data_IF_615180477476
#
_entry.id   IF_615180477476
#
_cell.length_a   1.000
_cell.length_b   1.000
_cell.length_c   1.000
_cell.angle_alpha   90.00
_cell.angle_beta   90.00
_cell.angle_gamma   90.00
#
_symmetry.space_group_name_H-M   'P 1'
#
loop_
_entity.id
_entity.type
_entity.pdbx_description
1 polymer ?
#
# COMPACT_ATOMS: atom_id res chain seq x y z
N UNK A 1 28.25 12.75 -16.40
CA UNK A 1 26.95 11.80 -16.51
C UNK A 1 26.21 11.03 -15.67
N UNK A 2 26.86 10.47 -14.48
CA UNK A 2 25.70 10.54 -12.83
C UNK A 2 25.02 10.93 -12.47
N UNK A 3 24.92 12.41 -12.11
CA UNK A 3 24.10 13.94 -11.18
C UNK A 3 22.92 13.87 -12.76
N UNK A 4 23.33 13.91 -13.71
CA UNK A 4 22.30 14.09 -15.23
C UNK A 4 20.86 13.09 -14.62
N UNK A 5 21.51 11.91 -14.56
CA UNK A 5 20.40 10.42 -14.61
C UNK A 5 19.82 10.24 -13.09
N UNK A 6 20.59 10.96 -12.07
CA UNK A 6 19.79 10.89 -10.97
C UNK A 6 18.41 11.99 -10.55
N UNK A 7 18.68 13.34 -11.39
CA UNK A 7 17.93 13.78 -11.38
C UNK A 7 16.87 13.98 -12.43
N UNK A 8 16.90 13.34 -13.85
CA UNK A 8 15.88 12.47 -14.41
C UNK A 8 14.87 11.65 -13.99
N UNK A 9 15.66 10.33 -13.38
CA UNK A 9 14.87 9.61 -12.46
C UNK A 9 14.05 10.48 -11.20
N UNK A 10 14.52 11.02 -10.59
CA UNK A 10 13.91 12.14 -9.43
C UNK A 10 12.40 12.67 -10.08
N UNK A 11 12.99 12.87 -11.19
CA UNK A 11 11.76 14.09 -11.49
C UNK A 11 10.79 12.88 -12.27
N UNK A 12 11.17 12.00 -12.76
CA UNK A 12 10.26 11.02 -13.33
C UNK A 12 9.12 10.22 -12.31
N UNK A 13 9.82 9.88 -11.11
CA UNK A 13 8.88 9.66 -9.95
C UNK A 13 8.39 10.15 -9.04
N UNK A 14 8.68 11.53 -9.21
CA UNK A 14 7.61 12.98 -8.62
C UNK A 14 6.40 13.11 -9.25
N UNK A 15 6.49 13.00 -10.98
CA UNK A 15 5.42 12.61 -11.44
C UNK A 15 4.61 11.72 -11.63
N UNK A 16 5.23 10.09 -11.58
CA UNK A 16 4.62 9.00 -10.86
C UNK A 16 3.80 8.93 -9.49
N UNK A 17 4.43 10.00 -9.19
CA UNK A 17 4.10 9.93 -7.68
C UNK A 17 2.41 10.88 -7.97
N UNK A 18 2.82 12.34 -8.53
CA UNK A 18 1.90 13.05 -8.95
C UNK A 18 0.97 12.97 -9.56
N UNK A 19 0.76 11.99 -10.52
CA UNK A 19 -0.08 11.33 -11.94
C UNK A 19 -1.17 10.12 -10.25
N UNK A 20 -0.31 9.04 -9.15
CA UNK A 20 -1.21 8.57 -8.48
C UNK A 20 -1.87 9.61 -7.35
N UNK A 21 -1.41 10.50 -7.42
CA UNK A 21 -2.25 11.74 -6.26
C UNK A 21 -3.35 12.13 -6.72
N UNK A 22 -3.10 12.43 -7.66
CA UNK A 22 -4.26 13.05 -8.75
C UNK A 22 -5.16 12.08 -9.04
N UNK A 23 -5.00 10.61 -9.60
CA UNK A 23 -6.24 9.57 -9.64
C UNK A 23 -6.88 9.97 -8.42
N UNK A 24 -6.44 9.46 -7.26
CA UNK A 24 -6.57 9.12 -6.29
C UNK A 24 -7.69 10.80 -5.98
N UNK A 25 -7.46 11.78 -6.20
CA UNK A 25 -8.04 13.33 -5.30
C UNK A 25 -9.07 13.24 -6.31
N UNK A 26 -9.37 12.59 -7.44
CA UNK A 26 -10.53 12.64 -8.17
C UNK A 26 -11.62 11.51 -7.66
N UNK A 27 -10.94 10.59 -7.22
CA UNK A 27 -12.19 9.75 -6.47
C UNK A 27 -12.33 10.55 -5.68
N UNK A 28 -12.34 10.78 -4.50
CA UNK A 28 -12.10 11.58 -3.48
C UNK A 28 -13.25 12.73 -3.83
N UNK A 29 -13.05 13.32 -4.90
CA UNK A 29 -13.50 14.88 -4.96
C UNK A 29 -15.14 14.08 -5.12
N UNK A 30 -15.20 13.40 -6.29
CA UNK A 30 -16.08 12.80 -6.77
C UNK A 30 -17.07 12.02 -5.50
N UNK A 31 -16.42 11.41 -4.95
CA UNK A 31 -17.05 10.47 -3.46
C UNK A 31 -17.47 11.09 -2.67
N UNK A 32 -17.06 12.83 -2.42
CA UNK A 32 -17.18 13.27 -1.45
C UNK A 32 -18.69 13.65 -1.47
N UNK A 33 -18.83 14.79 -2.88
CA UNK A 33 -19.86 14.92 -3.60
C UNK A 33 -21.02 14.04 -3.55
N UNK A 34 -20.71 12.70 -3.99
CA UNK A 34 -22.29 11.48 -3.92
C UNK A 34 -22.37 11.42 -2.45
N UNK A 35 -21.52 11.66 -1.29
CA UNK A 35 -21.79 11.03 -0.27
C UNK A 35 -22.97 12.53 0.26
N UNK A 36 -23.09 13.29 -0.03
CA UNK A 36 -24.24 14.17 0.35
C UNK A 36 -24.04 15.15 1.02
N UNK A 37 -22.27 15.72 0.70
CA UNK A 37 -21.79 17.28 0.83
C UNK A 37 -23.14 18.27 0.24
N UNK A 38 -23.09 19.04 1.78
CA UNK A 38 -24.44 19.94 1.33
C UNK A 38 -23.99 21.13 2.37
N UNK A 39 -24.14 22.85 1.41
CA UNK A 39 -24.36 23.91 2.29
C UNK A 39 -24.39 23.80 3.59
N UNK A 40 -23.49 24.44 4.45
CA UNK A 40 -24.10 24.25 5.70
C UNK A 40 -25.28 25.06 6.06
N UNK A 41 -25.88 24.72 6.94
CA UNK A 41 -26.89 25.62 7.39
C UNK A 41 -26.68 27.62 7.02
N UNK A 42 -27.98 27.96 6.60
CA UNK A 42 -27.05 29.79 6.98
C UNK A 42 -26.56 30.07 8.17
N UNK A 43 -25.89 29.99 9.07
CA UNK A 43 -25.77 30.41 10.33
C UNK A 43 -26.73 31.35 10.86
N UNK A 44 -27.84 31.18 11.86
CA UNK A 44 -28.90 32.13 12.37
C UNK A 44 -27.87 32.73 13.24
N UNK A 45 -26.91 32.50 13.96
CA UNK A 45 -26.03 33.40 15.18
C UNK A 45 -24.91 33.88 14.65
N UNK A 46 -24.99 35.33 14.59
CA UNK A 46 -23.40 36.08 14.08
C UNK A 46 -22.39 35.10 15.55
N UNK A 47 -21.35 34.31 15.27
CA UNK A 47 -20.32 34.27 16.14
C UNK A 47 -19.54 35.44 16.64
N UNK A 48 -19.07 35.47 18.26
CA UNK A 48 -19.14 36.62 18.53
C UNK A 48 -17.56 37.62 18.07
N UNK A 49 -17.33 38.52 17.75
CA UNK A 49 -16.36 38.73 17.47
C UNK A 49 -14.74 38.79 17.85
N UNK A 50 -14.60 38.05 18.67
CA UNK A 50 -13.84 37.56 19.75
C UNK A 50 -13.60 36.17 18.88
N UNK A 51 -14.67 35.20 18.89
CA UNK A 51 -14.16 33.94 18.39
C UNK A 51 -13.54 33.83 17.14
N UNK A 52 -12.32 32.95 17.21
CA UNK A 52 -11.42 32.70 16.70
C UNK A 52 -11.46 31.19 16.48
N UNK A 53 -11.33 30.59 15.60
CA UNK A 53 -11.43 28.85 15.63
C UNK A 53 -10.20 28.71 15.70
N UNK A 54 -9.69 27.77 16.50
CA UNK A 54 -8.11 26.95 16.24
C UNK A 54 -8.16 26.92 14.72
N UNK A 55 -7.10 27.17 14.07
CA UNK A 55 -6.58 26.69 12.56
C UNK A 55 -6.63 25.45 12.57
N UNK A 56 -7.08 24.67 11.31
CA UNK A 56 -7.92 23.21 11.03
C UNK A 56 -6.33 22.55 10.96
N UNK A 57 -5.02 23.05 10.82
CA UNK A 57 -3.97 22.73 10.27
C UNK A 57 -3.53 22.14 12.14
N UNK A 58 -4.07 23.15 12.89
CA UNK A 58 -3.49 22.20 14.28
C UNK A 58 -4.41 21.17 15.00
N UNK A 59 -5.50 20.80 14.44
CA UNK A 59 -7.00 20.15 14.69
C UNK A 59 -5.59 18.93 13.83
N UNK A 60 -5.18 18.86 13.00
CA UNK A 60 -4.63 17.42 12.42
C UNK A 60 -5.39 16.63 11.43
N UNK A 61 -6.74 17.83 10.95
CA UNK A 61 -7.84 17.10 10.42
C UNK A 61 -8.67 18.36 9.71
N UNK A 62 -9.27 18.58 8.47
CA UNK A 62 -10.53 19.22 8.06
C UNK A 62 -11.56 18.86 8.83
N UNK A 63 -11.90 19.78 9.85
CA UNK A 63 -12.75 19.51 10.66
C UNK A 63 -14.48 19.22 9.82
N UNK A 64 -14.56 19.61 9.08
CA UNK A 64 -15.84 20.07 8.26
C UNK A 64 -15.46 19.38 6.91
N UNK A 65 -16.94 18.36 6.94
CA UNK A 65 -17.56 18.13 5.31
C UNK A 65 -17.24 18.53 4.41
N UNK A 66 -17.75 19.99 4.02
CA UNK A 66 -17.61 21.08 2.94
C UNK A 66 -15.93 21.31 2.65
N UNK A 67 -15.54 21.58 4.08
CA UNK A 67 -13.90 22.06 3.76
C UNK A 67 -13.26 20.84 2.88
N UNK A 68 -12.78 19.82 3.32
CA UNK A 68 -12.16 18.43 3.06
C UNK A 68 -12.94 18.71 1.21
N UNK A 69 -14.15 19.00 1.48
CA UNK A 69 -14.50 18.90 -0.34
C UNK A 69 -13.74 19.89 -1.55
N UNK A 70 -14.00 21.50 -0.52
CA UNK A 70 -12.50 22.09 -1.45
C UNK A 70 -11.77 22.04 -1.59
N UNK A 71 -11.02 21.03 -0.24
CA UNK A 71 -9.51 20.85 -0.34
C UNK A 71 -9.34 19.86 -1.46
N UNK A 72 -10.25 18.59 -1.52
CA UNK A 72 -10.40 17.87 -2.88
C UNK A 72 -10.07 18.42 -4.33
N UNK A 73 -11.09 19.33 -4.43
CA UNK A 73 -11.12 20.45 -5.97
C UNK A 73 -9.47 20.76 -5.80
N UNK A 74 -8.90 21.75 -4.63
CA UNK A 74 -7.81 22.08 -4.68
C UNK A 74 -7.18 21.21 -5.35
N UNK A 75 -6.97 20.48 -4.85
CA UNK A 75 -5.63 19.39 -4.82
C UNK A 75 -5.89 19.05 -6.14
N UNK A 76 -7.10 18.22 -6.70
CA UNK A 76 -6.92 18.59 -7.98
C UNK A 76 -6.43 19.43 -8.94
N UNK A 77 -6.95 20.53 -8.85
CA UNK A 77 -6.29 21.46 -9.68
C UNK A 77 -4.61 21.48 -8.98
N UNK A 78 -4.50 21.23 -8.58
CA UNK A 78 -3.00 21.29 -7.82
C UNK A 78 -1.54 20.57 -8.64
N UNK A 79 -2.44 19.03 -8.40
CA UNK A 79 -1.37 17.69 -8.71
C UNK A 79 -1.65 18.15 -10.37
N UNK A 80 -2.80 18.20 -11.08
CA UNK A 80 -2.86 18.28 -12.16
C UNK A 80 -1.87 19.57 -13.00
N UNK A 81 -1.49 20.73 -12.55
CA UNK A 81 -0.64 21.66 -12.60
C UNK A 81 0.96 21.47 -12.13
N UNK A 82 0.96 20.43 -11.26
CA UNK A 82 2.17 20.00 -10.98
C UNK A 82 2.73 19.05 -12.06
N UNK A 83 2.40 18.63 -13.31
CA UNK A 83 2.35 17.69 -13.75
C UNK A 83 2.77 18.43 -15.25
N UNK A 84 2.50 19.64 -15.45
CA UNK A 84 2.75 20.84 -16.36
C UNK A 84 2.33 20.60 -17.63
N UNK A 85 1.17 19.90 -18.02
CA UNK A 85 0.76 19.86 -18.89
C UNK A 85 0.34 20.65 -19.88
N UNK A 86 -0.14 21.94 -19.43
CA UNK A 86 -0.94 23.26 -19.66
C UNK A 86 -0.62 24.61 -18.90
N UNK A 87 -0.27 25.39 -19.85
CA UNK A 87 -0.51 27.20 -19.40
C UNK A 87 -1.65 27.93 -19.10
N UNK A 88 -1.86 28.12 -18.04
CA UNK A 88 -3.29 28.56 -17.86
C UNK A 88 -4.42 29.14 -19.19
N UNK A 89 -3.00 29.59 -20.18
CA UNK A 89 -4.06 30.35 -21.11
C UNK A 89 -4.33 29.46 -22.44
N UNK A 90 -3.52 28.03 -22.54
CA UNK A 90 -3.52 27.07 -23.61
C UNK A 90 -4.51 26.09 -23.28
N UNK A 91 -5.07 26.47 -21.81
CA UNK A 91 -6.26 25.40 -21.33
C UNK A 91 -6.85 25.00 -21.89
N UNK A 92 -7.27 23.44 -22.44
CA UNK A 92 -8.52 22.87 -22.88
C UNK A 92 -9.50 23.92 -22.53
N UNK A 93 -10.83 23.61 -22.88
CA UNK A 93 -12.23 23.94 -22.32
C UNK A 93 -12.57 22.95 -20.80
N UNK A 94 -12.26 21.76 -21.18
CA UNK A 94 -12.63 21.02 -19.53
C UNK A 94 -11.66 21.42 -18.70
N UNK A 95 -10.40 21.32 -19.03
CA UNK A 95 -9.51 22.07 -17.96
C UNK A 95 -9.64 23.29 -17.59
N UNK A 96 -10.25 24.35 -18.34
CA UNK A 96 -10.46 25.14 -17.46
C UNK A 96 -11.73 25.22 -16.92
N UNK A 97 -13.12 24.35 -17.31
CA UNK A 97 -13.79 23.83 -16.33
C UNK A 97 -13.41 23.14 -14.31
N UNK A 98 -12.54 22.73 -14.71
CA UNK A 98 -12.14 21.95 -13.49
C UNK A 98 -10.90 23.05 -12.84
N UNK A 99 -10.42 23.82 -13.51
CA UNK A 99 -9.56 24.85 -12.75
C UNK A 99 -10.82 26.02 -12.34
N UNK A 100 -11.91 25.79 -12.73
CA UNK A 100 -13.14 26.85 -12.09
C UNK A 100 -14.03 25.88 -11.07
N UNK A 101 -13.74 24.86 -10.58
CA UNK A 101 -14.59 23.68 -9.76
C UNK A 101 -14.19 24.28 -8.36
N UNK A 102 -12.79 24.63 -8.17
CA UNK A 102 -12.50 25.26 -6.34
C UNK A 102 -13.31 26.23 -5.94
N UNK A 103 -14.03 27.04 -7.18
CA UNK A 103 -14.45 28.59 -6.63
C UNK A 103 -15.86 28.22 -6.85
N UNK A 104 -16.36 27.32 -7.96
CA UNK A 104 -17.68 26.82 -7.65
C UNK A 104 -18.45 26.22 -6.45
N UNK A 105 -17.43 25.61 -5.60
CA UNK A 105 -17.96 24.65 -4.68
C UNK A 105 -17.91 25.98 -3.43
N UNK A 106 -16.96 26.69 -3.67
CA UNK A 106 -16.77 27.34 -2.63
C UNK A 106 -17.35 28.90 -2.56
N UNK A 107 -18.32 28.83 -3.92
CA UNK A 107 -19.25 30.22 -3.84
C UNK A 107 -20.71 29.53 -3.84
N UNK A 108 -20.99 28.11 -3.63
CA UNK A 108 -21.77 27.53 -3.54
C UNK A 108 -22.00 27.08 -1.93
N UNK A 109 -21.13 26.53 -1.32
CA UNK A 109 -20.96 26.68 0.29
C UNK A 109 -21.20 27.76 1.00
N UNK A 110 -20.55 28.70 0.21
CA UNK A 110 -21.16 30.16 1.11
C UNK A 110 -22.46 30.86 0.56
N UNK A 111 -23.37 30.09 -0.17
CA UNK A 111 -24.49 30.59 -0.46
C UNK A 111 -24.70 31.67 -1.63
N UNK A 112 -23.52 32.02 -2.34
CA UNK A 112 -23.12 32.87 -3.44
C UNK A 112 -23.69 32.32 -4.38
N UNK A 113 -23.93 30.95 -4.85
CA UNK A 113 -24.21 30.21 -5.74
C UNK A 113 -25.81 29.30 -5.63
N UNK A 114 -27.10 29.56 -5.87
CA UNK A 114 -28.15 28.74 -5.63
C UNK A 114 -28.00 27.42 -5.61
N UNK A 115 -27.60 26.92 -6.57
CA UNK A 115 -27.18 25.78 -6.80
C UNK A 115 -25.53 25.11 -7.64
N UNK A 116 -25.23 23.92 -7.27
CA UNK A 116 -23.75 23.11 -7.96
C UNK A 116 -24.22 22.17 -9.05
N UNK A 117 -23.37 21.27 -9.12
CA UNK A 117 -23.47 20.57 -10.87
C UNK A 117 -24.32 19.37 -9.62
N UNK A 118 -25.08 19.07 -11.00
CA UNK A 118 -25.64 17.47 -10.44
C UNK A 118 -24.94 16.60 -10.37
N UNK A 119 -24.88 15.04 -9.92
CA UNK A 119 -24.15 14.40 -9.55
C UNK A 119 -23.99 13.29 -10.85
N UNK A 120 -24.80 13.42 -11.60
CA UNK A 120 -24.16 12.72 -12.91
C UNK A 120 -23.76 14.38 -14.00
N UNK A 121 -24.01 15.81 -13.88
CA UNK A 121 -23.04 16.21 -14.57
C UNK A 121 -21.90 16.32 -13.80
N UNK A 122 -21.17 16.19 -12.76
CA UNK A 122 -20.20 16.36 -12.93
C UNK A 122 -19.31 15.30 -12.64
N UNK A 123 -19.82 13.68 -12.25
CA UNK A 123 -18.99 12.62 -12.89
C UNK A 123 -18.61 12.54 -14.44
N UNK A 124 -19.66 13.31 -15.26
CA UNK A 124 -19.46 13.20 -16.65
C UNK A 124 -18.51 13.91 -17.10
N UNK A 125 -18.67 15.29 -16.48
CA UNK A 125 -17.22 16.17 -16.82
C UNK A 125 -16.19 15.74 -15.94
N UNK A 126 -15.71 15.35 -14.66
CA UNK A 126 -14.43 14.29 -14.41
C UNK A 126 -14.13 13.04 -15.44
N UNK A 127 -15.43 12.63 -15.88
CA UNK A 127 -14.82 11.72 -16.78
C UNK A 127 -14.27 11.79 -18.04
N UNK A 128 -14.98 12.73 -18.53
CA UNK A 128 -14.71 13.43 -19.76
C UNK A 128 -12.75 13.80 -19.71
N UNK A 129 -12.59 14.39 -18.61
CA UNK A 129 -11.64 15.01 -18.76
C UNK A 129 -10.32 14.06 -18.01
N UNK A 130 -10.61 13.06 -17.19
CA UNK A 130 -10.08 12.39 -16.82
C UNK A 130 -9.55 11.52 -18.00
N UNK A 131 -10.30 10.94 -18.96
CA UNK A 131 -9.72 10.33 -20.22
C UNK A 131 -9.10 10.96 -21.17
N UNK A 132 -8.98 12.27 -21.08
CA UNK A 132 -7.82 13.37 -21.63
C UNK A 132 -6.36 13.25 -20.96
N UNK A 133 -6.44 13.08 -19.29
CA UNK A 133 -5.26 12.98 -18.73
C UNK A 133 -5.08 12.05 -18.78
N UNK A 134 -5.51 10.65 -18.69
CA UNK A 134 -5.15 9.34 -18.83
C UNK A 134 -4.51 9.05 -20.05
N UNK A 135 -5.00 9.63 -21.40
CA UNK A 135 -4.49 9.61 -22.52
C UNK A 135 -3.16 10.64 -22.84
N UNK A 136 -3.31 11.62 -22.15
CA UNK A 136 -1.88 12.10 -22.10
C UNK A 136 -0.71 11.74 -21.36
N UNK A 137 -0.65 11.30 -19.80
CA UNK A 137 0.09 10.51 -19.59
C UNK A 137 0.25 9.25 -19.93
N UNK A 138 -0.50 8.87 -20.72
CA UNK A 138 -0.19 7.70 -20.96
C UNK A 138 1.05 7.61 -22.85
N UNK A 139 0.93 8.62 -23.45
CA UNK A 139 1.61 9.34 -24.65
C UNK A 139 3.14 9.55 -24.00
N UNK A 140 2.64 9.79 -22.65
CA UNK A 140 4.07 10.54 -22.33
C UNK A 140 5.17 9.64 -21.10
N UNK A 141 3.80 8.41 -20.66
CA UNK A 141 5.01 7.08 -19.65
C UNK A 141 3.62 6.47 -19.61
N UNK A 142 3.76 5.30 -19.93
CA UNK A 142 2.75 4.24 -19.24
C UNK A 142 3.31 3.98 -17.77
N UNK A 143 4.12 4.50 -17.18
CA UNK A 143 4.05 4.25 -16.06
C UNK A 143 3.27 5.27 -15.10
N UNK A 144 3.16 6.59 -15.67
CA UNK A 144 2.00 7.93 -15.31
C UNK A 144 0.99 7.65 -14.95
N UNK A 145 0.50 6.67 -16.46
CA UNK A 145 -1.03 6.40 -16.66
C UNK A 145 -1.10 5.07 -15.98
N UNK A 146 -0.54 4.34 -15.73
CA UNK A 146 -0.84 3.20 -14.89
C UNK A 146 -0.74 3.67 -13.05
N UNK A 147 0.11 4.93 -12.57
CA UNK A 147 0.15 5.15 -11.22
C UNK A 147 -1.53 6.10 -11.31
N UNK A 148 -1.98 7.01 -11.72
CA UNK A 148 -2.95 7.65 -12.35
C UNK A 148 -4.38 6.24 -11.96
N UNK A 149 -4.16 5.71 -12.80
CA UNK A 149 -5.56 4.77 -12.86
C UNK A 149 -5.32 3.91 -11.24
N UNK A 150 -4.15 3.08 -10.55
CA UNK A 150 -3.77 2.61 -9.87
C UNK A 150 -4.54 3.90 -8.23
N UNK A 151 -4.17 4.77 -8.32
CA UNK A 151 -4.34 5.81 -7.53
C UNK A 151 -5.72 6.32 -7.30
N UNK A 152 -7.24 5.97 -8.49
CA UNK A 152 -8.08 5.63 -8.48
C UNK A 152 -8.99 4.88 -8.14
N UNK A 153 -8.25 3.80 -8.34
CA UNK A 153 -8.80 2.60 -8.00
C UNK A 153 -8.93 2.35 -6.86
N UNK A 154 -7.56 2.27 -6.27
CA UNK A 154 -7.50 2.36 -4.84
C UNK A 154 -8.42 2.98 -4.23
N UNK A 155 -8.45 4.63 -4.36
CA UNK A 155 -9.38 5.58 -3.42
C UNK A 155 -10.60 4.43 -3.53
N UNK A 156 -10.90 4.54 -4.96
CA UNK A 156 -12.78 3.66 -5.13
C UNK A 156 -12.94 2.61 -4.39
N UNK A 157 -12.40 2.11 -3.51
CA UNK A 157 -11.96 1.06 -2.80
C UNK A 157 -13.66 1.52 -1.74
N UNK A 158 -13.27 3.15 -1.24
CA UNK A 158 -14.37 3.68 -0.11
C UNK A 158 -15.32 4.54 -0.94
N UNK A 159 -14.30 5.47 -1.59
CA UNK A 159 -14.65 6.89 -2.06
C UNK A 159 -16.18 6.36 -3.43
N UNK A 160 -15.86 4.99 -3.50
CA UNK A 160 -16.69 4.28 -4.57
C UNK A 160 -18.34 3.86 -3.94
N UNK A 161 -18.24 3.35 -2.57
CA UNK A 161 -19.16 3.02 -1.96
C UNK A 161 -20.46 3.83 -1.78
N UNK A 162 -21.33 3.56 -1.68
CA UNK A 162 -22.74 4.68 -0.93
C UNK A 162 -23.11 4.03 0.01
N UNK A 163 -23.71 5.08 1.10
CA UNK A 163 -24.25 5.11 2.11
C UNK A 163 -25.63 4.36 2.52
N UNK A 164 -25.48 3.27 2.98
CA UNK A 164 -27.14 2.88 2.80
C UNK A 164 -28.16 3.78 3.31
N UNK A 165 -28.07 4.77 3.94
CA UNK A 165 -29.07 5.58 3.91
C UNK A 165 -29.51 6.83 2.79
N UNK A 166 -28.29 6.69 2.31
CA UNK A 166 -28.16 7.63 0.49
C UNK A 166 -29.09 6.15 -0.52
N UNK A 167 -29.06 5.16 -0.50
CA UNK A 167 -29.90 4.34 -1.65
C UNK A 167 -31.44 5.10 -1.67
N UNK A 168 -31.54 5.07 -2.98
CA UNK A 168 -32.85 5.27 -3.67
C UNK A 168 -33.81 4.36 -3.26
N UNK A 169 -35.19 4.96 -2.76
CA UNK A 169 -36.31 3.93 -1.97
C UNK A 169 -36.40 2.95 -2.66
N UNK A 170 -36.64 1.45 -3.27
CA UNK A 170 -36.74 0.30 -3.81
C UNK A 170 -35.49 -0.09 -4.87
N UNK A 171 -34.06 0.54 -3.73
CA UNK A 171 -32.84 0.12 -4.84
C UNK A 171 -32.98 -1.39 -4.39
N UNK A 172 -32.99 -2.66 -5.14
CA UNK A 172 -32.62 -4.22 -4.59
C UNK A 172 -31.12 -4.38 -5.16
N UNK A 173 -30.52 -5.08 -3.85
CA UNK A 173 -29.06 -5.38 -3.31
C UNK A 173 -28.51 -6.33 -5.29
N UNK A 174 -29.46 -6.35 -6.05
CA UNK A 174 -28.69 -7.07 -7.26
C UNK A 174 -29.07 -5.74 -8.50
N UNK A 175 -29.22 -4.88 -7.70
CA UNK A 175 -29.34 -3.74 -8.85
C UNK A 175 -27.95 -2.49 -8.70
N UNK A 176 -27.19 -2.73 -7.92
CA UNK A 176 -25.90 -2.09 -8.17
C UNK A 176 -24.93 -2.97 -7.93
N UNK A 177 -24.27 -3.94 -8.46
CA UNK A 177 -23.31 -4.78 -8.72
C UNK A 177 -22.07 -4.10 -8.17
N UNK A 178 -22.18 -2.60 -9.04
CA UNK A 178 -20.83 -1.60 -9.02
C UNK A 178 -20.26 -1.24 -7.49
N UNK A 179 -21.34 -0.49 -6.83
CA UNK A 179 -21.06 0.21 -5.90
C UNK A 179 -21.25 -1.13 -4.43
N UNK A 180 -21.36 -1.94 -4.60
CA UNK A 180 -22.14 -2.97 -3.53
C UNK A 180 -20.29 -3.65 -2.92
N UNK A 181 -20.07 -3.39 -1.64
CA UNK A 181 -18.82 -3.39 -0.80
C UNK A 181 -18.59 -4.92 -1.17
N UNK A 182 -19.21 -5.90 -1.42
CA UNK A 182 -19.04 -7.28 -1.83
C UNK A 182 -17.77 -7.35 -2.32
N UNK A 183 -17.69 -6.51 -3.48
CA UNK A 183 -17.25 -6.38 -4.67
C UNK A 183 -16.19 -5.23 -4.80
N UNK A 184 -16.23 -4.51 -4.11
CA UNK A 184 -15.57 -3.46 -3.93
C UNK A 184 -14.47 -4.39 -2.58
N UNK A 185 -14.56 -5.13 -1.85
CA UNK A 185 -13.54 -5.84 -1.02
C UNK A 185 -13.64 -7.09 -1.21
N UNK A 186 -13.63 -7.75 -2.73
CA UNK A 186 -13.40 -8.48 -2.93
C UNK A 186 -11.79 -9.50 -2.95
N UNK A 187 -11.38 -10.30 -2.40
CA UNK A 187 -10.41 -10.95 -2.76
C UNK A 187 -9.42 -10.45 -4.11
N UNK A 188 -10.60 -11.18 -4.96
CA UNK A 188 -9.47 -10.65 -6.88
C UNK A 188 -9.75 -9.07 -6.82
N UNK A 189 -10.36 -8.72 -6.61
CA UNK A 189 -10.34 -6.97 -7.19
C UNK A 189 -8.96 -6.40 -6.05
N UNK A 190 -9.00 -6.68 -4.63
CA UNK A 190 -8.24 -6.24 -3.84
C UNK A 190 -6.49 -6.49 -4.38
N UNK A 191 -6.52 -7.81 -4.69
CA UNK A 191 -5.39 -8.62 -5.48
C UNK A 191 -4.95 -7.99 -6.52
N UNK A 192 -6.01 -7.81 -7.58
CA UNK A 192 -5.57 -6.71 -8.60
C UNK A 192 -4.69 -5.07 -7.82
N UNK A 193 -5.20 -4.54 -7.25
CA UNK A 193 -5.02 -3.28 -6.41
C UNK A 193 -3.75 -3.52 -5.70
N UNK A 194 -3.58 -4.83 -5.47
CA UNK A 194 -1.98 -5.06 -4.24
C UNK A 194 -1.06 -5.32 -5.92
N UNK A 195 -1.55 -5.69 -6.61
CA UNK A 195 -0.13 -6.08 -8.09
C UNK A 195 0.00 -4.43 -8.71
N UNK A 196 -0.81 -3.59 -9.13
CA UNK A 196 -0.76 -2.41 -9.07
C UNK A 196 -0.18 -1.62 -8.63
N UNK A 197 0.10 -1.49 -6.54
CA UNK A 197 0.78 -0.77 -6.04
C UNK A 197 1.93 -1.59 -6.11
N UNK A 198 2.32 -2.69 -6.69
CA UNK A 198 3.74 -3.23 -6.39
C UNK A 198 4.69 -2.67 -7.31
N UNK A 199 4.01 -2.40 -8.55
CA UNK A 199 4.36 -1.83 -9.96
C UNK A 199 4.96 -0.64 -9.35
N UNK A 200 4.50 0.15 -8.62
CA UNK A 200 4.95 2.06 -8.07
C UNK A 200 5.26 1.66 -6.58
N UNK A 201 6.43 0.59 -6.47
CA UNK A 201 7.37 0.79 -5.22
C UNK A 201 7.99 1.37 -4.94
N UNK A 202 8.85 1.55 -6.21
CA UNK A 202 9.94 2.29 -6.74
C UNK A 202 9.34 3.74 -6.01
N UNK A 203 8.62 4.24 -6.53
CA UNK A 203 8.02 5.63 -6.82
C UNK A 203 7.65 6.04 -6.03
N UNK A 204 6.87 5.46 -4.88
CA UNK A 204 5.79 5.86 -3.56
C UNK A 204 6.77 6.22 -2.46
N UNK A 205 6.35 6.55 -1.36
CA UNK A 205 7.05 6.84 -0.38
C UNK A 205 7.77 5.47 0.30
N UNK A 206 8.96 5.95 1.00
CA UNK A 206 8.89 4.14 1.37
C UNK A 206 8.30 3.83 2.58
N UNK A 207 7.58 2.34 2.61
CA UNK A 207 6.83 1.47 3.23
C UNK A 207 5.77 1.96 3.08
N UNK A 208 4.83 3.01 2.36
CA UNK A 208 4.02 3.34 2.06
C UNK A 208 3.10 1.78 1.32
N UNK A 209 3.50 1.76 0.21
CA UNK A 209 2.97 0.91 -0.83
C UNK A 209 3.01 -0.79 -0.08
N UNK A 210 3.96 -1.54 0.99
CA UNK A 210 3.63 -2.33 0.99
C UNK A 210 3.03 -2.76 2.38
N UNK A 211 3.09 -1.46 3.29
CA UNK A 211 1.97 -0.84 3.92
C UNK A 211 0.23 -1.29 3.96
N UNK A 212 -0.09 -0.54 2.67
CA UNK A 212 -1.00 -0.55 2.14
C UNK A 212 -1.43 -2.08 1.65
N UNK A 213 -0.68 -2.10 0.76
CA UNK A 213 -0.75 -3.75 0.31
C UNK A 213 -1.10 -4.85 1.39
N UNK A 214 -0.97 -4.77 2.59
CA UNK A 214 -0.99 -5.43 3.96
C UNK A 214 -2.49 -5.18 4.67
N UNK A 215 -2.57 -4.22 4.28
CA UNK A 215 -4.13 -3.20 4.81
C UNK A 215 -5.18 -3.69 3.91
N UNK A 216 -5.27 -3.96 2.40
CA UNK A 216 -5.75 -4.97 1.44
C UNK A 216 -6.14 -6.03 1.96
N UNK A 217 -4.96 -6.68 2.30
CA UNK A 217 -5.24 -8.48 2.34
C UNK A 217 -5.90 -8.83 3.37
N UNK A 218 -5.63 -7.45 4.65
CA UNK A 218 -6.70 -7.79 5.52
C UNK A 218 -8.27 -7.56 5.46
N UNK A 219 -8.43 -6.43 4.33
CA UNK A 219 -9.82 -5.51 3.98
C UNK A 219 -10.50 -6.93 2.86
N UNK A 220 -9.55 -7.66 1.88
CA UNK A 220 -9.92 -9.02 1.48
C UNK A 220 -11.07 -9.61 2.03
N UNK A 221 -12.39 -9.21 2.27
CA UNK A 221 -13.58 -9.92 3.07
C UNK A 221 -14.78 -9.89 2.31
N UNK A 222 -14.87 -9.66 0.99
CA UNK A 222 -16.00 -9.25 0.01
C UNK A 222 -17.05 -10.40 0.37
N UNK A 223 -16.27 -11.98 0.40
CA UNK A 223 -16.84 -12.71 0.87
C UNK A 223 -16.55 -13.89 1.65
N UNK A 224 -16.08 -13.52 2.69
CA UNK A 224 -15.38 -13.98 3.96
C UNK A 224 -16.31 -13.87 5.00
N UNK A 225 -17.49 -13.21 4.89
CA UNK A 225 -18.09 -12.43 5.42
C UNK A 225 -19.61 -13.08 5.88
N UNK A 226 -20.20 -13.64 7.10
CA UNK A 226 -20.47 -14.53 7.51
C UNK A 226 -21.70 -14.19 8.91
N UNK A 227 -22.86 -14.22 9.10
CA UNK A 227 -23.51 -14.44 10.60
C UNK A 227 -23.42 -15.50 10.92
N UNK A 228 -22.66 -15.57 12.63
CA UNK A 228 -22.45 -16.56 13.60
C UNK A 228 -23.39 -16.18 15.02
N UNK A 229 -24.12 -16.84 15.16
CA UNK A 229 -24.81 -16.49 16.40
C UNK A 229 -25.37 -14.65 16.97
N UNK A 230 -25.62 -14.71 15.17
CA UNK A 230 -26.12 -12.95 15.69
C UNK A 230 -24.69 -11.78 15.06
N UNK A 231 -23.99 -12.57 15.03
CA UNK A 231 -22.78 -11.83 15.16
C UNK A 231 -21.99 -11.72 13.58
N UNK A 232 -21.28 -10.56 13.34
CA UNK A 232 -20.71 -10.81 12.26
C UNK A 232 -19.10 -11.19 12.36
N UNK A 233 -19.02 -12.31 11.60
CA UNK A 233 -17.42 -13.15 11.60
C UNK A 233 -17.08 -12.74 10.61
N UNK A 234 -15.30 -13.52 10.32
CA UNK A 234 -14.99 -14.20 8.95
C UNK A 234 -14.50 -16.03 9.41
N UNK A 235 -14.81 -16.10 7.86
CA UNK A 235 -15.36 -17.97 7.49
C UNK A 235 -14.48 -17.40 6.16
N UNK A 236 -13.20 -17.70 6.14
CA UNK A 236 -12.50 -18.08 4.93
C UNK A 236 -12.64 -19.06 3.81
N UNK A 237 -13.44 -19.99 4.20
CA UNK A 237 -13.81 -20.95 3.23
C UNK A 237 -15.39 -20.74 2.67
N UNK A 238 -15.76 -19.47 3.26
CA UNK A 238 -16.98 -18.91 2.62
C UNK A 238 -16.75 -18.62 1.57
N UNK A 239 -17.57 -18.63 0.05
CA UNK A 239 -17.45 -17.95 -1.02
C UNK A 239 -19.07 -16.93 -1.18
N UNK A 240 -19.77 -16.73 -0.44
CA UNK A 240 -20.60 -15.82 -0.17
C UNK A 240 -21.16 -15.02 0.80
N UNK A 241 -20.71 -13.84 0.48
CA UNK A 241 -21.12 -12.90 1.90
C UNK A 241 -23.10 -13.07 2.10
N UNK A 242 -23.52 -12.47 3.07
CA UNK A 242 -24.76 -12.52 3.54
C UNK A 242 -24.95 -10.87 3.02
N UNK A 243 -26.53 -10.40 3.05
CA UNK A 243 -26.90 -8.90 2.93
C UNK A 243 -26.13 -8.81 4.28
N UNK A 244 -24.98 -7.56 4.48
CA UNK A 244 -25.42 -6.82 5.76
C UNK A 244 -26.43 -6.42 6.29
N UNK A 245 -26.44 -6.28 7.65
CA UNK A 245 -27.70 -5.11 8.33
C UNK A 245 -27.50 -3.99 7.99
N UNK A 246 -28.42 -2.71 7.84
CA UNK A 246 -27.89 -1.89 7.80
C UNK A 246 -27.22 -0.89 8.75
N UNK A 247 -26.74 -1.38 9.80
CA UNK A 247 -25.72 -1.05 11.25
C UNK A 247 -24.62 -1.46 10.68
N UNK A 248 -24.41 -2.90 10.77
CA UNK A 248 -23.30 -3.55 10.28
C UNK A 248 -22.77 -2.91 9.47
N UNK A 249 -23.62 -2.39 8.13
CA UNK A 249 -22.63 -1.30 6.95
C UNK A 249 -22.01 -0.41 7.03
N UNK A 250 -22.91 0.21 8.11
CA UNK A 250 -22.67 1.67 8.43
C UNK A 250 -20.88 1.03 8.94
N UNK A 251 -20.72 -0.06 9.91
CA UNK A 251 -20.06 -0.07 11.11
C UNK A 251 -18.97 -0.26 10.01
N UNK A 252 -19.01 -1.06 9.08
CA UNK A 252 -18.09 -1.31 8.15
C UNK A 252 -17.86 -0.28 7.52
N UNK A 253 -17.99 0.75 6.69
CA UNK A 253 -17.63 1.48 5.48
C UNK A 253 -16.90 2.71 6.98
N UNK A 254 -17.44 2.95 8.05
CA UNK A 254 -17.10 3.71 8.95
C UNK A 254 -15.28 3.43 9.04
N UNK A 255 -15.28 2.12 9.53
CA UNK A 255 -14.07 1.31 9.69
C UNK A 255 -13.20 1.65 8.77
N UNK A 256 -13.60 1.74 7.30
CA UNK A 256 -13.41 1.78 6.07
C UNK A 256 -12.71 3.19 5.80
N UNK A 257 -13.78 4.07 6.10
CA UNK A 257 -13.36 6.08 6.11
C UNK A 257 -12.26 5.91 6.88
N UNK A 258 -12.07 5.17 8.31
CA UNK A 258 -10.70 5.56 9.25
C UNK A 258 -9.83 4.97 8.45
N UNK A 259 -9.42 3.71 7.93
CA UNK A 259 -8.56 3.31 7.19
C UNK A 259 -7.76 3.82 6.25
N UNK A 260 -8.92 4.32 5.35
CA UNK A 260 -8.49 5.54 4.18
C UNK A 260 -7.96 7.01 4.23
N UNK A 261 -8.44 7.13 5.70
CA UNK A 261 -7.74 8.43 6.42
C UNK A 261 -6.33 7.87 6.61
N UNK A 262 -5.85 6.76 7.19
CA UNK A 262 -4.52 6.58 7.52
C UNK A 262 -3.52 6.39 6.26
N UNK A 263 -4.65 5.63 4.72
CA UNK A 263 -3.94 5.99 3.99
C UNK A 263 -3.60 7.01 3.58
N UNK A 264 -4.34 8.30 2.97
CA UNK A 264 -4.26 9.40 2.79
C UNK A 264 -3.20 10.25 3.85
N UNK A 265 -3.47 9.84 5.19
CA UNK A 265 -2.04 10.82 5.54
C UNK A 265 -0.64 9.95 4.94
N UNK A 266 -0.43 8.55 4.74
CA UNK A 266 0.61 8.61 4.44
C UNK A 266 0.64 8.50 2.95
N UNK A 267 -0.44 8.56 2.45
CA UNK A 267 0.29 8.62 0.74
C UNK A 267 0.27 10.26 0.25
N UNK A 268 -0.57 11.47 0.84
CA UNK A 268 0.19 13.20 0.93
C UNK A 268 1.02 13.61 1.65
N UNK A 269 1.51 12.67 2.20
CA UNK A 269 2.78 13.08 3.17
C UNK A 269 2.62 14.02 4.60
N UNK A 270 0.87 13.77 4.92
CA UNK A 270 0.83 14.76 6.11
C UNK A 270 1.55 13.69 7.45
N UNK A 271 1.62 12.59 6.94
CA UNK A 271 2.49 11.76 8.26
C UNK A 271 3.48 10.61 7.34
N UNK A 272 5.09 10.97 7.70
CA UNK A 272 5.75 9.70 7.35
C UNK A 272 5.45 8.05 8.02
N UNK A 273 5.47 7.57 7.45
CA UNK A 273 5.54 5.97 7.86
C UNK A 273 5.99 5.50 8.89
N UNK A 274 7.08 6.26 9.26
CA UNK A 274 7.51 5.66 10.58
C UNK A 274 7.59 6.66 11.78
N UNK A 275 6.45 7.43 11.19
CA UNK A 275 5.88 8.20 12.53
C UNK A 275 4.79 7.29 13.59
N UNK A 276 4.36 6.54 12.93
CA UNK A 276 3.45 5.09 13.15
C UNK A 276 3.72 4.57 14.52
N UNK A 277 5.22 4.48 14.35
CA UNK A 277 6.27 3.58 15.07
C UNK A 277 5.96 4.01 16.64
N UNK A 278 5.83 3.51 17.85
CA UNK A 278 6.18 3.85 18.99
C UNK A 278 7.57 3.90 19.30
N UNK A 279 7.81 4.32 20.12
CA UNK A 279 9.56 4.15 20.76
C UNK A 279 9.74 2.63 20.62
N UNK A 280 8.93 1.98 21.65
CA UNK A 280 8.78 0.50 21.99
C UNK A 280 9.23 -0.38 21.17
N UNK A 281 8.30 0.12 19.63
CA UNK A 281 8.37 -0.46 18.40
C UNK A 281 10.05 -0.70 17.91
N UNK A 282 10.43 1.00 17.89
CA UNK A 282 11.72 1.02 17.49
C UNK A 282 12.62 0.42 18.21
N UNK A 283 12.52 0.16 19.45
CA UNK A 283 13.69 -0.71 20.18
C UNK A 283 13.43 -1.93 19.82
N UNK A 284 12.25 -3.19 19.45
CA UNK A 284 11.95 -4.12 19.17
C UNK A 284 12.36 -4.87 17.84
N UNK A 285 12.23 -4.00 17.12
CA UNK A 285 12.78 -3.87 15.77
C UNK A 285 14.00 -4.90 15.80
N UNK A 286 15.49 -4.01 15.73
CA UNK A 286 16.75 -4.49 16.12
C UNK A 286 16.66 -5.41 16.92
N UNK A 287 16.18 -6.24 18.46
CA UNK A 287 16.00 -7.02 18.28
C UNK A 287 15.48 -7.90 18.13
N UNK A 288 14.55 -8.05 17.07
CA UNK A 288 13.60 -9.04 16.44
C UNK A 288 14.46 -9.82 15.23
N UNK A 289 14.96 -8.36 14.63
CA UNK A 289 15.99 -8.58 13.77
C UNK A 289 17.17 -9.34 14.31
N UNK A 290 18.22 -9.28 15.30
CA UNK A 290 18.82 -10.16 15.63
C UNK A 290 18.33 -11.26 16.19
N UNK A 291 17.21 -11.83 16.77
CA UNK A 291 16.68 -12.94 17.24
C UNK A 291 16.55 -13.79 16.37
N UNK A 292 15.96 -13.43 14.83
CA UNK A 292 16.05 -13.81 13.35
C UNK A 292 17.43 -14.34 12.40
N UNK A 293 18.46 -13.20 12.75
CA UNK A 293 19.12 -13.20 12.13
C UNK A 293 20.08 -14.36 12.64
N UNK A 294 19.80 -14.94 14.16
CA UNK A 294 21.03 -15.53 14.95
C UNK A 294 19.89 -16.64 14.87
N UNK A 295 19.07 -17.31 14.60
CA UNK A 295 18.04 -18.42 14.64
C UNK A 295 18.42 -18.52 13.16
N UNK A 296 18.90 -17.65 12.09
CA UNK A 296 19.06 -18.37 10.77
C UNK A 296 20.92 -18.72 10.40
N UNK A 297 21.74 -18.24 11.44
CA UNK A 297 23.44 -18.29 11.62
C UNK A 297 23.21 -19.69 12.26
N UNK A 298 21.87 -19.91 13.19
CA UNK A 298 22.20 -21.28 14.01
C UNK A 298 21.92 -22.61 13.22
N UNK A 299 20.82 -22.25 12.20
CA UNK A 299 20.29 -22.92 11.23
C UNK A 299 21.07 -23.54 10.41
N UNK A 300 21.90 -22.92 9.98
CA UNK A 300 23.00 -22.47 8.84
C UNK A 300 24.28 -23.36 9.59
N UNK A 301 24.50 -23.18 10.54
CA UNK A 301 25.75 -23.53 11.55
C UNK A 301 25.48 -25.01 11.86
N UNK A 302 24.24 -25.55 12.64
CA UNK A 302 23.31 -26.97 12.83
C UNK A 302 24.04 -27.43 11.55
N UNK A 303 23.38 -27.13 9.81
CA UNK A 303 23.53 -27.88 8.61
C UNK A 303 24.85 -28.05 8.22
N UNK A 304 25.99 -27.32 8.57
CA UNK A 304 27.19 -27.34 8.53
C UNK A 304 28.00 -28.16 9.14
N UNK A 305 27.51 -28.50 10.32
CA UNK A 305 28.11 -29.43 11.33
C UNK A 305 27.41 -31.17 11.17
N UNK A 306 26.20 -31.24 11.05
CA UNK A 306 25.03 -32.03 10.94
C UNK A 306 25.37 -32.65 9.78
N UNK A 307 25.26 -32.02 8.50
CA UNK A 307 25.56 -32.57 6.93
C UNK A 307 27.03 -33.42 6.84
N UNK A 308 27.94 -32.22 7.28
CA UNK A 308 29.67 -33.22 7.17
C UNK A 308 29.52 -34.34 7.73
N UNK A 309 29.20 -34.43 8.95
CA UNK A 309 29.35 -35.49 10.33
C UNK A 309 28.14 -36.69 9.49
N UNK A 310 27.29 -36.38 9.05
CA UNK A 310 26.87 -37.46 8.09
C UNK A 310 27.43 -38.10 7.14
N UNK A 311 27.76 -36.94 5.99
CA UNK A 311 28.36 -37.33 4.89
C UNK A 311 30.03 -38.31 5.46
N UNK A 312 30.37 -37.78 5.90
CA UNK A 312 31.52 -38.22 7.05
C UNK A 312 31.39 -39.74 7.48
N UNK A 313 30.23 -39.70 8.55
CA UNK A 313 29.88 -41.26 8.63
C UNK A 313 29.19 -42.51 7.91
N UNK A 314 28.37 -42.15 6.79
CA UNK A 314 28.13 -42.48 5.52
C UNK A 314 29.56 -43.22 4.29
N UNK A 315 30.80 -42.26 4.53
CA UNK A 315 31.62 -42.36 3.75
C UNK A 315 32.69 -43.34 4.98
N UNK A 316 32.89 -43.28 6.14
CA UNK A 316 33.01 -44.64 7.04
C UNK A 316 32.54 -46.02 6.75
N UNK A 317 30.78 -45.72 6.93
CA UNK A 317 30.52 -46.94 6.98
C UNK A 317 30.32 -47.53 5.62
N UNK A 318 30.69 -47.10 4.41
CA UNK A 318 30.50 -48.04 2.92
C UNK A 318 32.17 -47.44 2.47
N UNK A 319 32.42 -46.63 2.11
CA UNK A 319 33.86 -46.69 0.95
C UNK A 319 35.05 -46.77 1.58
N UNK A 320 35.31 -46.67 2.90
CA UNK A 320 36.26 -46.27 3.50
C UNK A 320 36.60 -47.28 3.97
N UNK A 321 36.22 -48.50 4.49
CA UNK A 321 36.72 -49.91 4.61
C UNK A 321 36.70 -50.26 3.26
N UNK A 322 36.81 -50.57 1.96
CA UNK A 322 36.97 -50.72 1.25
C UNK A 322 38.39 -50.28 0.37
N UNK A 323 38.15 -48.60 0.72
CA UNK A 323 39.51 -48.12 0.33
C UNK A 323 40.48 -48.28 1.12
N UNK A 324 40.78 -48.77 2.32
CA UNK A 324 41.65 -48.86 3.57
C UNK A 324 42.65 -50.00 2.75
N UNK A 325 41.22 -51.40 2.72
CA UNK A 325 41.20 -52.78 2.14
C UNK A 325 42.55 -53.09 0.99
N UNK A 326 42.25 -51.58 -0.15
CA UNK A 326 42.75 -51.69 -1.42
C UNK A 326 44.13 -51.00 -1.29
N UNK A 327 43.97 -49.79 -0.04
CA UNK A 327 45.10 -48.91 0.54
C UNK A 327 46.30 -50.05 0.93
N UNK A 328 45.81 -50.82 1.51
CA UNK A 328 47.24 -51.94 1.86
C UNK A 328 47.40 -53.08 1.52
N UNK A 329 46.95 -53.20 0.40
CA UNK A 329 47.54 -54.14 -0.34
C UNK A 329 48.50 -53.72 -1.70
N UNK A 330 48.60 -52.05 -1.98
CA UNK A 330 49.32 -51.53 -2.45
C UNK A 330 50.37 -50.39 -1.83
N UNK A 331 51.18 -51.20 -0.68
CA UNK A 331 52.08 -50.04 0.12
C UNK A 331 53.08 -49.58 -0.50
N UNK A 332 53.46 -49.70 -1.65
CA UNK A 332 54.22 -48.87 -2.16
C UNK A 332 54.09 -47.63 -2.46
N UNK A 333 52.93 -47.29 -2.84
CA UNK A 333 52.39 -45.46 -3.34
C UNK A 333 51.28 -44.46 -2.23
N UNK A 334 51.42 -45.21 -0.59
CA UNK A 334 50.67 -44.36 0.14
C UNK A 334 50.81 -43.26 0.39
N UNK A 335 52.39 -42.83 0.30
CA UNK A 335 52.77 -41.35 0.46
C UNK A 335 52.45 -40.47 -0.32
N UNK A 336 51.97 -40.85 -1.83
CA UNK A 336 51.12 -39.85 -3.06
C UNK A 336 49.51 -39.46 -2.60
N UNK A 337 49.56 -41.36 -2.28
CA UNK A 337 47.79 -40.99 -1.95
C UNK A 337 47.47 -40.41 -1.08
N UNK A 338 48.09 -40.18 -0.05
CA UNK A 338 48.12 -39.01 1.16
C UNK A 338 48.46 -37.37 1.02
N UNK A 339 49.26 -37.57 0.22
CA UNK A 339 49.66 -35.96 -0.39
C UNK A 339 48.45 -35.48 -1.30
N UNK A 340 47.68 -36.44 -2.36
CA UNK A 340 46.49 -36.14 -3.27
C UNK A 340 45.60 -36.31 -2.05
N UNK A 341 44.84 -36.65 -0.78
CA UNK A 341 43.82 -36.53 -0.04
C UNK A 341 44.32 -35.34 0.77
N UNK A 342 44.98 -34.84 1.16
CA UNK A 342 45.68 -33.74 1.91
C UNK A 342 45.19 -32.56 1.03
N UNK A 343 45.63 -32.36 -0.19
CA UNK A 343 45.75 -31.13 -1.39
C UNK A 343 44.10 -31.56 -1.59
N UNK A 344 43.36 -32.27 -1.54
CA UNK A 344 41.87 -32.14 -1.90
C UNK A 344 41.54 -32.11 -0.76
N UNK A 345 41.48 -31.85 0.22
CA UNK A 345 41.18 -31.62 1.55
C UNK A 345 41.04 -30.11 2.17
N UNK A 346 42.75 -29.67 1.78
CA UNK A 346 43.06 -28.25 1.54
C UNK A 346 42.23 -27.72 0.35
N UNK A 347 42.23 -27.92 -0.44
CA UNK A 347 41.51 -26.97 -1.71
C UNK A 347 39.94 -27.46 -1.45
N UNK A 348 39.22 -28.43 -0.79
CA UNK A 348 37.58 -28.45 0.11
C UNK A 348 37.47 -27.27 0.71
N UNK A 349 38.54 -27.41 1.45
CA UNK A 349 38.57 -26.14 2.93
C UNK A 349 39.20 -25.02 2.81
N UNK A 350 40.21 -24.63 2.12
CA UNK A 350 40.83 -23.91 1.80
C UNK A 350 39.81 -22.23 0.78
N UNK A 351 39.77 -23.41 0.03
CA UNK A 351 39.09 -22.35 -1.75
C UNK A 351 37.68 -21.89 -1.14
N UNK A 352 36.55 -23.01 -0.40
CA UNK A 352 35.25 -22.00 -0.43
C UNK A 352 35.38 -21.52 0.93
N UNK A 353 36.09 -21.57 2.44
CA UNK A 353 35.89 -21.17 3.76
C UNK A 353 36.18 -19.84 3.05
N UNK A 354 36.92 -18.82 1.98
CA UNK A 354 36.64 -17.64 1.85
C UNK A 354 35.23 -16.90 0.89
N UNK A 355 35.37 -17.70 0.28
CA UNK A 355 33.74 -17.26 -0.64
C UNK A 355 32.67 -17.81 -0.03
N UNK A 356 32.61 -18.52 0.98
CA UNK A 356 31.47 -18.83 1.78
C UNK A 356 31.57 -17.62 3.11
N UNK A 357 32.82 -17.64 3.66
CA UNK A 357 32.48 -15.93 4.68
C UNK A 357 32.11 -14.95 3.74
N UNK A 358 32.78 -14.67 2.36
CA UNK A 358 32.21 -13.81 1.72
C UNK A 358 31.16 -13.66 1.22
N UNK A 359 30.12 -14.54 1.00
CA UNK A 359 29.09 -14.97 0.68
C UNK A 359 28.12 -14.39 1.51
N UNK A 360 28.61 -15.31 2.71
CA UNK A 360 27.63 -14.93 4.24
C UNK A 360 27.95 -13.06 4.39
N UNK A 361 28.55 -12.49 4.36
CA UNK A 361 28.86 -11.44 4.91
C UNK A 361 28.03 -10.05 3.58
N UNK A 362 28.43 -10.38 2.23
CA UNK A 362 27.14 -9.81 1.39
C UNK A 362 25.85 -10.12 1.97
N UNK A 363 25.54 -11.52 1.93
CA UNK A 363 24.09 -12.21 2.54
C UNK A 363 23.79 -11.36 3.60
N UNK A 364 24.41 -11.07 4.61
CA UNK A 364 23.85 -10.75 5.95
C UNK A 364 23.42 -9.28 5.59
N UNK A 365 23.93 -8.91 5.02
CA UNK A 365 23.73 -6.96 4.64
C UNK A 365 22.90 -7.17 4.30
N UNK A 366 22.32 -8.18 2.85
CA UNK A 366 21.17 -7.58 2.46
C UNK A 366 20.33 -8.08 3.03
N UNK A 367 20.37 -9.34 3.81
CA UNK A 367 19.19 -10.28 4.40
C UNK A 367 18.62 -8.94 5.69
N UNK A 368 19.86 -8.83 6.54
CA UNK A 368 19.29 -7.34 7.78
C UNK A 368 18.81 -6.22 7.02
N UNK A 369 19.26 -6.26 5.93
CA UNK A 369 18.00 -4.44 5.46
C UNK A 369 16.66 -4.95 4.69
N UNK A 370 16.64 -6.17 4.31
CA UNK A 370 15.47 -7.23 4.12
C UNK A 370 14.56 -7.10 5.26
N UNK A 371 14.92 -7.54 6.56
CA UNK A 371 14.37 -8.06 7.36
C UNK A 371 13.64 -6.99 8.16
N UNK A 372 14.96 -5.36 8.35
CA UNK A 372 14.64 -4.68 8.64
C UNK A 372 13.13 -3.71 8.15
N UNK A 373 13.48 -3.93 6.61
CA UNK A 373 12.23 -3.03 6.33
C UNK A 373 11.11 -3.80 6.35
N UNK A 374 10.74 -5.61 6.59
CA UNK A 374 9.83 -6.26 6.88
C UNK A 374 9.17 -6.06 8.12
N UNK A 375 10.14 -6.25 9.19
CA UNK A 375 10.05 -5.59 10.24
C UNK A 375 9.38 -4.39 10.67
N UNK A 376 9.71 -3.47 10.05
CA UNK A 376 9.15 -2.01 10.00
C UNK A 376 8.08 -2.09 9.15
N UNK A 377 7.82 -2.08 8.26
CA UNK A 377 6.31 -2.92 7.74
C UNK A 377 5.18 -3.36 8.53
N UNK A 378 5.87 -4.24 9.06
CA UNK A 378 5.02 -5.34 10.13
C UNK A 378 4.44 -4.23 10.85
N UNK A 379 5.80 -3.63 11.27
CA UNK A 379 4.86 -2.88 12.93
C UNK A 379 4.52 -1.72 12.35
N UNK A 380 4.41 -0.98 11.25
CA UNK A 380 3.47 -0.01 10.80
C UNK A 380 2.27 -0.42 10.24
N UNK A 381 2.03 -1.29 9.49
CA UNK A 381 0.16 -2.20 8.68
C UNK A 381 0.18 -2.77 10.31
N UNK A 382 0.52 -2.85 11.33
CA UNK A 382 -0.32 -3.70 12.04
C UNK A 382 -0.67 -2.33 13.48
N UNK A 383 -0.42 -0.97 13.13
CA UNK A 383 -0.54 0.21 13.90
C UNK A 383 -1.11 1.01 13.48
N UNK A 384 -1.62 0.84 12.03
CA UNK A 384 -2.09 1.85 11.19
C UNK A 384 -3.45 1.42 10.69
N UNK A 385 -3.70 -0.57 10.81
CA UNK A 385 -4.86 -1.75 10.26
C UNK A 385 -6.05 -1.20 11.54
N UNK A 386 -6.56 -0.33 10.74
CA UNK A 386 -8.54 -0.08 11.32
C UNK A 386 -8.80 -1.94 10.66
N UNK A 387 -9.53 -2.11 11.92
CA UNK A 387 -9.96 -3.44 12.07
C UNK A 387 -11.70 -3.60 12.19
N UNK A 388 -12.00 -4.02 10.70
CA UNK A 388 -13.88 -3.54 10.82
C UNK A 388 -14.31 -4.49 11.60
N UNK A 389 -13.95 -6.01 11.97
CA UNK A 389 -14.13 -6.57 13.88
C UNK A 389 -14.56 -5.78 15.02
N UNK A 390 -14.05 -4.92 15.22
CA UNK A 390 -14.08 -4.12 16.37
C UNK A 390 -14.89 -2.84 16.23
N UNK A 391 -15.80 -2.96 15.01
CA UNK A 391 -16.75 -2.12 15.06
C UNK A 391 -18.10 -2.34 14.84
N UNK A 392 -18.11 -3.80 14.83
CA UNK A 392 -19.17 -4.72 15.07
C UNK A 392 -19.43 -5.29 16.44
N UNK A 393 -20.53 -5.21 16.81
CA UNK A 393 -20.93 -5.22 18.56
C UNK A 393 -21.71 -6.65 18.20
#
# INVERSE_FOLDING_TARGET
MNAQRTNADANANTRITTAFLLGWSISELFGRYRKGVRPPPAQKTPRPADYARRLDVSNGSVEHATDSFLFAAQRVVQFYRELGYESDEQASALTKEIYALPQKIDDWLEHRATSFYPQRELRDLLNDWTMQVWARLDGESAAGARAFTAGMSLADTYWYMRLPRQRPKGWKANQSSEEDWRRLLSKYRLDIEQSRLRTLQSDLPRYVVPVIRQHLQAWSIGTELVYQNGRLTRDKKNTKSPMLEPDDETALQEALARQVQNWEAMLFGLREATTFLWTRDRRLIPVLRFAALFGVVLVTALFLLVVPAIVAYLLALGPLPLLLRLLTENQAKITEWLAVVSLLWTILVAVPVPIVLRAAYQFTRSAQQWLDDKLTVWFIARRTLVMWAAYMG
#
